data_IF_087720180245
#
_entry.id   IF_087720180245
#
_cell.length_a   1.000
_cell.length_b   1.000
_cell.length_c   1.000
_cell.angle_alpha   90.00
_cell.angle_beta   90.00
_cell.angle_gamma   90.00
#
_symmetry.space_group_name_H-M   'P 1'
#
loop_
_entity.id
_entity.type
_entity.pdbx_description
1 polymer ?
#
# COMPACT_ATOMS: atom_id res chain seq x y z
N UNK A 1 6.93 -11.26 6.60
CA UNK A 1 7.54 -10.40 5.26
C UNK A 1 6.92 -9.49 4.55
N UNK A 2 7.74 -8.15 4.61
CA UNK A 2 6.88 -7.19 3.33
C UNK A 2 7.90 -6.78 2.30
N UNK A 3 8.27 -6.29 1.54
CA UNK A 3 8.62 -5.87 0.41
C UNK A 3 7.94 -5.30 -0.16
N UNK A 4 8.86 -3.61 -0.93
CA UNK A 4 8.14 -2.70 -1.93
C UNK A 4 9.15 -2.54 -3.61
N UNK A 5 8.56 -1.98 -4.30
CA UNK A 5 9.20 -1.78 -5.42
C UNK A 5 10.21 -0.51 -5.70
N UNK A 6 9.60 0.28 -5.15
CA UNK A 6 10.05 1.22 -4.86
C UNK A 6 9.98 2.25 -3.46
N UNK A 7 11.30 2.90 -3.32
CA UNK A 7 11.23 4.29 -2.33
C UNK A 7 10.13 5.43 -2.61
N UNK A 8 9.39 5.81 -1.05
CA UNK A 8 8.75 6.83 -1.79
C UNK A 8 9.51 8.15 -2.00
N UNK A 9 8.95 8.17 -3.13
CA UNK A 9 9.61 10.02 -3.01
C UNK A 9 9.05 11.02 -3.87
N UNK A 10 8.95 12.24 -4.57
CA UNK A 10 8.37 12.86 -5.36
C UNK A 10 7.35 12.43 -6.34
N UNK A 11 7.89 11.72 -7.21
CA UNK A 11 7.14 10.81 -8.13
C UNK A 11 6.34 9.75 -7.79
N UNK A 12 7.01 8.95 -6.92
CA UNK A 12 5.84 7.86 -6.21
C UNK A 12 4.88 8.71 -5.66
N UNK A 13 5.23 9.47 -4.72
CA UNK A 13 4.35 10.46 -4.37
C UNK A 13 2.78 10.94 -5.22
N UNK A 14 3.59 11.78 -6.21
CA UNK A 14 2.24 12.34 -6.95
C UNK A 14 1.90 11.27 -7.77
N UNK A 15 2.27 10.19 -8.10
CA UNK A 15 1.39 8.67 -9.03
C UNK A 15 0.54 8.05 -7.84
N UNK A 16 0.74 8.18 -6.35
CA UNK A 16 -0.06 7.74 -5.69
C UNK A 16 -0.90 8.11 -5.50
N UNK A 17 -0.81 9.98 -5.54
CA UNK A 17 -1.97 10.97 -4.86
C UNK A 17 -3.08 11.10 -6.37
N UNK A 18 -2.61 11.13 -7.61
CA UNK A 18 -3.24 10.29 -8.66
C UNK A 18 -4.47 9.43 -8.44
N UNK A 19 -3.42 7.85 -8.07
CA UNK A 19 -4.45 7.67 -8.05
C UNK A 19 -5.42 7.56 -6.99
N UNK A 20 -4.80 8.14 -6.13
CA UNK A 20 -6.16 8.15 -4.35
C UNK A 20 -7.10 9.30 -4.43
N UNK A 21 -6.40 10.43 -5.28
CA UNK A 21 -7.65 10.97 -5.44
C UNK A 21 -7.71 11.90 -6.54
N UNK A 22 -6.80 12.06 -7.64
CA UNK A 22 -7.18 12.02 -9.29
C UNK A 22 -8.00 11.59 -10.25
N UNK A 23 -8.62 10.61 -9.56
CA UNK A 23 -9.53 9.21 -10.41
C UNK A 23 -9.09 8.59 -11.32
N UNK A 24 -7.55 8.91 -11.20
CA UNK A 24 -7.06 7.84 -12.28
C UNK A 24 -6.21 6.54 -12.51
N UNK A 25 -7.47 5.65 -11.84
CA UNK A 25 -7.83 4.47 -12.04
C UNK A 25 -6.70 3.50 -12.81
N UNK A 26 -6.70 3.89 -13.80
CA UNK A 26 -5.87 3.19 -14.75
C UNK A 26 -4.08 2.64 -14.24
N UNK A 27 -3.80 3.74 -13.24
CA UNK A 27 -2.26 3.67 -12.41
C UNK A 27 -2.38 2.37 -12.06
N UNK A 28 -3.46 1.84 -11.70
CA UNK A 28 -3.36 0.91 -11.01
C UNK A 28 -2.81 -0.90 -11.37
N UNK A 29 -3.52 -0.48 -13.21
CA UNK A 29 -2.75 -1.45 -13.68
C UNK A 29 -1.15 -1.50 -13.55
N UNK A 30 -0.60 -0.08 -13.97
CA UNK A 30 0.61 0.06 -13.70
C UNK A 30 1.53 -0.35 -12.53
N UNK A 31 0.59 -0.02 -11.70
CA UNK A 31 1.39 -0.26 -10.39
C UNK A 31 1.56 -1.61 -10.02
N UNK A 32 0.36 -2.38 -10.67
CA UNK A 32 -0.16 -3.88 -10.35
C UNK A 32 1.02 -4.36 -11.41
N UNK A 33 1.85 -3.99 -12.37
CA UNK A 33 2.70 -4.65 -13.40
C UNK A 33 3.31 -4.64 -12.76
N UNK A 34 4.43 -3.61 -11.88
CA UNK A 34 6.06 -3.19 -11.46
C UNK A 34 5.55 -4.24 -9.71
N UNK A 35 4.37 -4.76 -9.26
CA UNK A 35 4.32 -5.59 -8.14
C UNK A 35 4.11 -6.49 -8.46
N UNK A 36 3.76 -7.21 -9.66
CA UNK A 36 4.12 -8.73 -10.18
C UNK A 36 5.69 -8.68 -10.16
N UNK A 37 6.37 -7.96 -10.82
CA UNK A 37 7.71 -8.54 -11.32
C UNK A 37 8.33 -8.21 -9.95
N UNK A 38 8.00 -7.89 -9.16
CA UNK A 38 8.40 -7.53 -7.83
C UNK A 38 7.44 -9.63 -7.42
N UNK A 39 6.50 -9.63 -7.05
CA UNK A 39 6.02 -10.77 -7.62
C UNK A 39 6.38 -12.20 -7.81
N UNK A 40 7.12 -12.35 -8.85
CA UNK A 40 7.57 -13.23 -9.51
C UNK A 40 9.12 -13.62 -8.83
N UNK A 41 9.67 -12.20 -8.16
CA UNK A 41 11.58 -12.58 -7.96
C UNK A 41 11.33 -12.63 -6.57
N UNK A 42 10.12 -12.86 -5.57
CA UNK A 42 10.54 -12.57 -4.13
C UNK A 42 9.48 -13.92 -3.81
N UNK A 43 8.12 -14.28 -4.37
CA UNK A 43 7.35 -15.21 -4.01
C UNK A 43 6.98 -16.65 -4.95
N UNK A 44 7.55 -17.40 -4.29
CA UNK A 44 7.58 -18.81 -5.14
C UNK A 44 6.04 -19.62 -5.60
N UNK A 45 4.91 -19.04 -4.39
CA UNK A 45 3.74 -19.80 -5.04
C UNK A 45 2.69 -18.54 -3.31
N UNK A 46 1.82 -18.64 -4.02
CA UNK A 46 0.27 -17.88 -3.61
C UNK A 46 -0.63 -18.56 -3.92
N UNK A 47 -1.30 -19.34 -2.73
CA UNK A 47 -2.75 -19.36 -2.87
C UNK A 47 -3.82 -18.67 -2.47
N UNK A 48 -3.56 -17.34 -2.39
CA UNK A 48 -4.60 -16.02 -2.79
C UNK A 48 -3.93 -15.00 -2.27
N UNK A 49 -4.33 -13.96 -2.95
CA UNK A 49 -3.50 -12.41 -3.15
C UNK A 49 -5.50 -11.67 -1.88
N UNK A 50 -4.52 -10.89 -1.74
CA UNK A 50 -6.00 -9.86 -0.66
C UNK A 50 -5.42 -8.66 -0.60
N UNK A 51 -6.27 -7.70 -0.45
CA UNK A 51 -5.76 -6.06 -0.47
C UNK A 51 -5.81 -5.59 1.31
N UNK A 52 -5.46 -4.30 1.07
CA UNK A 52 -5.95 -3.95 2.15
C UNK A 52 -6.98 -3.63 2.46
N UNK A 53 -7.98 -3.66 3.10
CA UNK A 53 -9.17 -3.35 2.92
C UNK A 53 -9.53 -1.58 3.58
N UNK A 54 -10.33 -1.11 2.66
CA UNK A 54 -10.60 0.50 2.87
C UNK A 54 -11.99 0.34 3.87
N UNK A 55 -12.56 1.15 4.77
CA UNK A 55 -13.77 1.73 5.17
C UNK A 55 -14.98 1.93 4.46
N UNK A 56 -15.77 1.46 4.19
CA UNK A 56 -16.97 2.05 3.95
C UNK A 56 -17.33 3.37 3.22
N UNK A 57 -17.20 3.83 4.28
CA UNK A 57 -16.89 5.69 4.29
C UNK A 57 -16.22 6.02 2.98
N UNK A 58 -14.79 5.88 3.87
CA UNK A 58 -13.60 6.03 2.58
C UNK A 58 -13.69 5.60 1.21
N UNK A 59 -14.09 4.37 0.99
CA UNK A 59 -14.39 3.85 -0.29
C UNK A 59 -15.53 4.83 -1.14
N UNK A 60 -16.88 4.81 -0.30
CA UNK A 60 -18.16 5.83 -1.21
C UNK A 60 -17.52 7.61 -1.32
N UNK A 61 -16.60 8.12 -0.17
CA UNK A 61 -16.26 8.98 -0.69
C UNK A 61 -15.33 9.26 -1.78
N UNK A 62 -14.59 8.05 -1.91
CA UNK A 62 -13.23 8.35 -3.36
C UNK A 62 -13.42 7.42 -4.30
N UNK A 63 -14.48 6.65 -4.22
CA UNK A 63 -15.59 6.03 -5.12
C UNK A 63 -14.73 4.19 -5.73
N UNK A 64 -13.51 3.60 -5.09
CA UNK A 64 -13.30 2.95 -4.78
C UNK A 64 -12.39 2.62 -3.93
N UNK A 65 -11.59 1.32 -3.93
CA UNK A 65 -10.54 1.00 -3.16
C UNK A 65 -9.23 0.72 -4.22
N UNK A 66 -7.91 1.23 -3.45
CA UNK A 66 -6.84 1.60 -5.14
C UNK A 66 -6.11 0.26 -4.95
N UNK A 67 -6.17 -0.15 -3.25
CA UNK A 67 -5.21 -1.39 -3.14
C UNK A 67 -5.95 -2.18 -3.54
N UNK A 68 -7.61 -2.72 -3.74
CA UNK A 68 -8.35 -3.80 -4.07
C UNK A 68 -8.09 -3.93 -5.82
N UNK A 69 -8.17 -3.13 -6.15
CA UNK A 69 -7.79 -2.77 -7.95
C UNK A 69 -6.14 -2.88 -8.17
N UNK A 70 -5.26 -2.92 -7.36
CA UNK A 70 -4.04 -3.25 -7.50
C UNK A 70 -4.22 -4.50 -7.39
N UNK A 71 -4.17 -5.04 -6.30
CA UNK A 71 -4.64 -7.18 -6.06
C UNK A 71 -5.46 -7.75 -6.84
N UNK A 72 -6.73 -6.91 -7.49
CA UNK A 72 -7.33 -7.94 -8.46
C UNK A 72 -6.29 -7.98 -9.67
N UNK A 73 -5.31 -6.88 -9.94
CA UNK A 73 -4.83 -6.86 -11.60
C UNK A 73 -3.75 -7.68 -11.20
N UNK A 74 -2.59 -7.81 -10.29
CA UNK A 74 -1.63 -8.91 -9.27
C UNK A 74 -2.14 -10.15 -9.86
N UNK A 75 -3.51 -10.63 -9.20
CA UNK A 75 -3.91 -11.53 -9.32
C UNK A 75 -4.35 -12.53 -10.19
N UNK A 76 -4.81 -10.93 -11.54
CA UNK A 76 -4.64 -11.93 -13.11
C UNK A 76 -3.65 -12.23 -13.67
N UNK A 77 -2.35 -10.96 -13.31
CA UNK A 77 -1.51 -11.52 -13.93
C UNK A 77 -0.31 -12.71 -13.52
N UNK A 78 -0.70 -12.85 -11.83
CA UNK A 78 0.25 -13.86 -11.48
C UNK A 78 -0.70 -15.61 -11.35
N UNK A 79 -1.66 -15.24 -12.02
CA UNK A 79 -2.58 -16.67 -12.15
C UNK A 79 -3.48 -16.97 -10.66
N UNK A 80 -2.85 -16.48 -9.17
CA UNK A 80 -3.58 -17.10 -8.12
C UNK A 80 -4.64 -16.06 -7.69
N UNK A 81 -5.71 -16.78 -7.22
CA UNK A 81 -6.83 -16.11 -6.91
C UNK A 81 -7.14 -14.83 -6.32
N UNK A 82 -7.59 -13.80 -6.20
CA UNK A 82 -8.12 -12.71 -5.91
C UNK A 82 -9.28 -13.35 -4.60
N UNK A 83 -8.89 -13.21 -3.27
CA UNK A 83 -10.05 -13.53 -2.13
C UNK A 83 -10.34 -11.97 -1.44
N UNK A 84 -11.68 -11.44 -1.75
CA UNK A 84 -12.06 -10.80 -1.13
C UNK A 84 -12.45 -11.01 0.75
N UNK A 85 -11.95 -10.96 1.00
CA UNK A 85 -11.81 -11.72 2.92
C UNK A 85 -11.55 -11.02 4.04
N UNK A 86 -10.73 -9.61 3.32
CA UNK A 86 -10.56 -8.89 4.36
C UNK A 86 -11.02 -7.83 4.65
N UNK A 87 -11.90 -7.58 5.66
CA UNK A 87 -12.36 -6.61 5.65
C UNK A 87 -11.81 -5.44 7.31
N UNK A 88 -12.53 -4.32 7.01
CA UNK A 88 -12.18 -3.18 8.39
C UNK A 88 -13.36 -3.04 9.11
N UNK A 89 -13.31 -3.22 10.11
CA UNK A 89 -14.17 -3.85 11.32
C UNK A 89 -14.13 -2.68 11.81
N UNK A 90 -13.48 -1.61 12.09
CA UNK A 90 -13.45 -0.47 12.64
C UNK A 90 -13.31 0.58 11.93
N UNK A 91 -13.57 2.19 12.16
CA UNK A 91 -13.09 3.65 11.65
C UNK A 91 -12.22 3.51 12.61
N UNK A 92 -10.98 3.75 11.56
CA UNK A 92 -9.53 4.38 12.42
C UNK A 92 -9.45 6.10 12.20
N UNK A 93 -9.08 6.49 13.12
CA UNK A 93 -8.71 8.22 12.78
C UNK A 93 -7.15 7.86 11.67
N UNK A 94 -7.21 9.21 11.21
CA UNK A 94 -6.25 9.43 10.48
C UNK A 94 -4.89 9.13 11.25
N UNK A 95 -4.14 8.77 10.00
CA UNK A 95 -2.76 8.04 10.92
C UNK A 95 -1.54 8.52 10.50
N UNK A 96 -2.17 10.31 9.96
CA UNK A 96 -1.22 11.39 9.50
C UNK A 96 -0.79 12.02 11.16
N UNK A 97 0.80 12.09 11.03
CA UNK A 97 1.26 12.72 12.35
C UNK A 97 1.64 11.60 13.51
N UNK A 98 0.82 10.18 13.40
CA UNK A 98 0.82 9.72 14.66
C UNK A 98 2.22 8.94 14.41
N UNK A 99 3.18 7.99 15.54
CA UNK A 99 4.11 7.24 15.34
C UNK A 99 3.89 5.60 15.59
N UNK A 100 4.57 5.16 15.27
CA UNK A 100 4.53 3.34 15.11
C UNK A 100 3.61 2.72 15.80
N UNK A 101 4.15 3.10 17.33
CA UNK A 101 3.31 2.67 18.39
C UNK A 101 1.61 3.18 18.69
N UNK A 102 1.40 4.51 18.50
CA UNK A 102 0.23 5.04 17.94
C UNK A 102 -0.64 4.28 16.88
N UNK A 103 0.11 4.43 15.83
CA UNK A 103 -0.50 4.08 14.69
C UNK A 103 -1.15 2.23 14.95
N UNK A 104 -0.05 1.23 15.67
CA UNK A 104 -0.44 0.11 15.58
C UNK A 104 -1.69 -0.15 16.74
N UNK A 105 -1.70 0.52 17.62
CA UNK A 105 -2.48 1.01 18.90
C UNK A 105 -4.03 0.81 18.49
N UNK A 106 -3.99 2.06 17.33
CA UNK A 106 -4.94 2.70 16.54
C UNK A 106 -5.76 1.61 15.84
N UNK A 107 -4.98 0.80 14.69
CA UNK A 107 -5.39 -0.47 13.86
C UNK A 107 -5.25 -1.24 14.67
N UNK A 108 -5.62 -1.73 16.13
CA UNK A 108 -5.45 -3.19 16.68
C UNK A 108 -6.65 -3.44 16.42
N UNK A 109 -6.93 -4.66 15.94
CA UNK A 109 -8.64 -5.39 16.23
C UNK A 109 -9.40 -4.55 15.01
N UNK A 110 -8.80 -3.36 14.06
CA UNK A 110 -9.25 -2.87 13.14
C UNK A 110 -9.58 -3.57 11.39
N UNK A 111 -8.49 -4.43 11.85
CA UNK A 111 -8.92 -5.85 10.82
C UNK A 111 -9.62 -6.98 11.14
N UNK A 112 -10.04 -7.90 10.05
CA UNK A 112 -10.85 -9.11 10.40
C UNK A 112 -10.77 -9.84 8.86
N UNK A 113 -11.38 -11.10 9.18
CA UNK A 113 -11.13 -12.03 7.81
C UNK A 113 -12.53 -12.90 8.05
N UNK A 114 -13.32 -12.33 7.11
CA UNK A 114 -15.12 -12.65 7.15
C UNK A 114 -15.28 -13.88 6.22
N UNK A 115 -14.32 -15.25 5.89
CA UNK A 115 -13.72 -16.03 5.23
C UNK A 115 -12.87 -17.11 5.55
N UNK A 116 -12.81 -16.90 7.07
CA UNK A 116 -11.48 -18.15 7.44
C UNK A 116 -10.64 -19.41 6.46
N UNK A 117 -12.15 -20.09 5.99
CA UNK A 117 -11.44 -21.60 5.18
C UNK A 117 -11.17 -21.15 4.18
N UNK A 118 -10.88 -19.81 3.31
CA UNK A 118 -10.24 -19.50 2.40
C UNK A 118 -8.94 -18.86 2.97
N UNK A 119 -8.56 -19.18 3.79
CA UNK A 119 -7.35 -18.74 3.96
C UNK A 119 -6.43 -19.36 5.08
N UNK A 120 -7.10 -20.43 6.01
CA UNK A 120 -6.38 -21.24 6.08
C UNK A 120 -5.79 -22.32 5.60
N UNK A 121 -4.59 -22.44 6.17
CA UNK A 121 -2.98 -23.07 5.94
C UNK A 121 -2.80 -22.94 4.49
N UNK A 122 -2.97 -21.62 4.26
CA UNK A 122 -2.41 -21.01 2.80
C UNK A 122 -1.79 -19.83 3.00
N UNK A 123 -0.89 -20.15 1.90
CA UNK A 123 0.53 -18.84 1.70
C UNK A 123 -0.46 -17.59 0.78
N UNK A 124 -0.70 -16.64 1.75
CA UNK A 124 -1.75 -15.27 1.40
C UNK A 124 -0.41 -14.40 1.21
N UNK A 125 -0.90 -13.31 0.31
CA UNK A 125 -0.03 -12.33 -0.61
C UNK A 125 -0.80 -11.07 -0.38
N UNK A 126 -1.18 -10.03 0.92
CA UNK A 126 -1.37 -9.03 0.94
C UNK A 126 -0.67 -7.90 -0.07
N UNK A 127 -1.81 -7.34 -0.63
CA UNK A 127 -1.31 -6.19 -1.80
C UNK A 127 -1.74 -4.62 -1.33
N UNK A 128 -0.78 -3.65 -0.95
CA UNK A 128 -1.28 -2.38 -1.18
C UNK A 128 -0.48 -1.15 -2.05
N UNK A 129 -0.66 -0.31 -1.89
CA UNK A 129 0.41 0.76 -2.57
C UNK A 129 1.32 1.46 -2.19
N UNK A 130 0.91 1.78 -0.59
CA UNK A 130 2.22 2.70 -0.02
C UNK A 130 2.60 1.84 1.20
N UNK A 131 3.40 1.57 1.85
CA UNK A 131 3.87 1.05 2.95
C UNK A 131 4.49 2.60 3.89
N UNK A 132 4.52 3.43 4.71
CA UNK A 132 5.12 4.30 5.49
C UNK A 132 5.75 3.45 6.53
N UNK A 133 4.86 2.58 7.84
CA UNK A 133 6.03 2.29 8.76
C UNK A 133 5.54 1.00 8.64
N UNK A 134 5.08 -0.12 8.07
CA UNK A 134 4.91 -1.22 8.09
C UNK A 134 3.72 -1.79 8.59
N UNK A 135 2.78 -0.55 9.36
CA UNK A 135 1.59 -1.09 10.76
C UNK A 135 0.74 -1.29 9.86
N UNK A 136 0.02 -0.95 8.90
CA UNK A 136 -0.97 -1.62 7.98
C UNK A 136 -0.79 -2.86 8.17
N UNK A 137 -0.30 -3.48 7.28
CA UNK A 137 0.61 -4.57 6.19
C UNK A 137 0.84 -5.52 7.85
N UNK A 138 1.55 -5.24 8.95
CA UNK A 138 1.67 -5.86 10.13
C UNK A 138 0.31 -6.24 10.90
N UNK A 139 -1.02 -5.30 11.21
CA UNK A 139 -2.06 -5.58 11.71
C UNK A 139 -3.53 -6.85 10.64
N UNK A 140 -3.08 -6.21 9.52
CA UNK A 140 -3.58 -7.06 8.62
C UNK A 140 -3.01 -8.59 8.82
N UNK A 141 -1.59 -8.79 8.44
CA UNK A 141 -1.18 -10.00 8.59
C UNK A 141 -1.50 -10.49 9.87
N UNK A 142 -1.21 -10.04 11.07
CA UNK A 142 -1.82 -11.01 12.83
C UNK A 142 -3.23 -11.35 12.33
N UNK A 143 -4.28 -10.68 12.03
CA UNK A 143 -5.57 -11.09 11.15
C UNK A 143 -5.47 -12.31 10.61
N UNK A 144 -4.51 -12.06 9.47
CA UNK A 144 -5.15 -13.38 8.57
C UNK A 144 -4.22 -14.78 9.57
N UNK A 145 -3.05 -14.51 10.26
CA UNK A 145 -2.66 -15.80 10.84
C UNK A 145 -3.45 -15.91 11.68
N UNK A 146 -4.14 -15.32 12.43
CA UNK A 146 -4.93 -15.43 13.64
C UNK A 146 -6.18 -15.90 12.82
N UNK A 147 -6.54 -16.04 11.56
CA UNK A 147 -7.52 -17.03 10.95
C UNK A 147 -7.21 -18.31 9.98
N UNK A 148 -5.51 -18.56 10.37
CA UNK A 148 -4.40 -19.80 10.28
C UNK A 148 -4.15 -19.44 9.39
N UNK A 149 -3.58 -18.68 8.35
CA UNK A 149 -2.51 -18.33 7.21
C UNK A 149 -1.48 -19.48 7.99
N UNK A 150 -1.14 -19.86 6.86
CA UNK A 150 0.45 -20.33 6.94
C UNK A 150 1.21 -19.55 6.82
N UNK A 151 1.16 -18.77 5.81
CA UNK A 151 2.67 -17.52 5.55
C UNK A 151 1.48 -16.20 4.73
N UNK A 152 2.42 -15.00 5.46
CA UNK A 152 1.89 -13.84 5.33
C UNK A 152 3.05 -13.43 4.42
N UNK A 153 3.00 -13.05 3.40
CA UNK A 153 4.09 -12.23 2.56
C UNK A 153 2.99 -10.63 2.00
N UNK A 154 3.72 -9.16 2.59
CA UNK A 154 3.26 -8.27 2.01
C UNK A 154 4.20 -7.52 0.88
N UNK A 155 3.56 -7.46 -0.23
CA UNK A 155 3.65 -6.38 -1.62
C UNK A 155 3.33 -5.15 -1.59
N UNK A 156 4.08 -4.18 -1.65
CA UNK A 156 3.38 -2.77 -1.81
C UNK A 156 4.47 -2.09 -3.44
N UNK A 157 3.78 -1.13 -3.72
CA UNK A 157 4.15 -0.23 -4.90
C UNK A 157 5.74 0.43 -4.57
N UNK A 158 5.12 1.67 -3.19
CA UNK A 158 6.80 1.81 -2.50
C UNK A 158 6.23 1.94 -1.08
N UNK A 159 7.46 2.60 -0.59
CA UNK A 159 7.75 2.35 1.06
C UNK A 159 8.68 2.96 1.03
N UNK A 160 8.01 4.02 2.69
CA UNK A 160 9.05 5.35 3.26
C UNK A 160 10.15 4.24 3.71
N UNK A 161 11.44 4.83 3.61
CA UNK A 161 12.92 4.41 4.06
C UNK A 161 12.67 4.17 5.43
N UNK A 162 12.69 3.33 6.02
CA UNK A 162 12.81 2.88 7.31
C UNK A 162 14.20 3.55 7.55
N UNK A 163 14.31 4.46 8.39
CA UNK A 163 15.77 5.47 8.72
C UNK A 163 16.07 3.92 9.91
N UNK A 164 17.11 3.17 9.34
CA UNK A 164 17.36 1.69 10.84
C UNK A 164 18.76 2.85 11.73
N UNK A 165 18.11 2.93 12.93
CA UNK A 165 18.70 3.27 14.23
C UNK A 165 19.85 2.80 14.61
N UNK A 166 20.92 3.79 13.60
CA UNK A 166 22.19 3.23 13.43
C UNK A 166 23.24 4.82 13.31
N UNK A 167 22.57 5.34 15.00
CA UNK A 167 23.40 6.44 15.81
C UNK A 167 22.49 7.19 16.31
N UNK A 168 23.30 6.84 18.03
CA UNK A 168 22.60 7.89 18.62
C UNK A 168 23.20 9.43 18.52
N UNK A 169 22.25 10.20 18.50
CA UNK A 169 22.46 11.77 18.42
C UNK A 169 22.11 12.37 17.53
N UNK A 170 20.79 13.31 17.78
CA UNK A 170 20.32 14.46 17.64
C UNK A 170 19.27 14.98 16.09
N UNK A 171 18.18 15.28 16.95
CA UNK A 171 17.24 15.85 15.79
C UNK A 171 16.07 15.09 15.05
N UNK A 172 15.17 14.87 15.84
CA UNK A 172 13.94 14.47 15.69
C UNK A 172 13.16 15.11 14.20
N UNK A 173 13.86 15.18 13.33
CA UNK A 173 12.91 15.28 11.98
C UNK A 173 11.55 14.55 11.37
N UNK A 174 10.67 14.94 11.54
CA UNK A 174 9.17 14.31 11.31
C UNK A 174 8.88 13.93 10.23
N UNK A 175 8.65 12.23 9.77
CA UNK A 175 8.67 11.96 8.60
C UNK A 175 7.29 12.35 7.77
N UNK A 176 7.16 12.86 6.37
CA UNK A 176 6.53 13.70 6.07
C UNK A 176 4.86 13.14 5.84
N UNK A 177 3.88 13.67 6.21
CA UNK A 177 2.51 13.56 6.40
C UNK A 177 1.92 13.67 5.08
N UNK A 178 1.31 12.78 4.99
CA UNK A 178 0.01 12.56 3.82
C UNK A 178 -0.50 14.04 3.58
N UNK A 179 -0.43 14.81 4.51
CA UNK A 179 -1.03 16.41 4.44
C UNK A 179 0.01 17.24 3.89
N UNK A 180 1.26 17.06 4.22
CA UNK A 180 2.01 17.79 3.44
C UNK A 180 2.20 17.74 1.96
N UNK A 181 2.05 16.70 1.09
CA UNK A 181 1.55 16.60 -0.09
C UNK A 181 0.22 17.91 -0.96
N UNK A 182 -0.81 17.79 0.08
CA UNK A 182 -2.18 17.93 -0.36
C UNK A 182 -2.40 19.61 -0.68
N UNK A 183 -1.45 20.29 0.00
CA UNK A 183 -1.60 22.09 -0.22
C UNK A 183 -0.28 22.73 -1.34
N UNK A 184 0.25 21.79 -2.05
CA UNK A 184 0.61 22.46 -3.00
C UNK A 184 0.03 22.20 -4.26
N UNK A 185 -1.13 22.11 -4.73
CA UNK A 185 -2.01 21.95 -5.56
C UNK A 185 -2.48 23.51 -6.36
N UNK A 186 -1.46 24.41 -6.55
CA UNK A 186 -1.68 25.87 -6.58
C UNK A 186 -1.55 25.61 -8.05
N UNK A 187 -2.22 25.89 -9.22
CA UNK A 187 -2.33 25.89 -10.69
C UNK A 187 -1.09 27.36 -11.05
N UNK A 188 0.09 27.61 -11.63
CA UNK A 188 1.28 27.96 -11.55
C UNK A 188 1.88 27.59 -12.46
N UNK A 189 1.71 26.24 -13.70
CA UNK A 189 2.52 26.01 -14.61
C UNK A 189 2.79 27.30 -15.84
N UNK A 190 3.72 27.89 -15.65
CA UNK A 190 4.49 28.56 -16.64
C UNK A 190 5.01 27.44 -17.79
N UNK A 191 5.28 27.59 -19.23
CA UNK A 191 5.22 26.83 -19.99
C UNK A 191 6.87 26.74 -20.50
N UNK A 192 7.47 25.63 -19.50
CA UNK A 192 8.71 25.33 -20.01
C UNK A 192 8.69 24.22 -21.08
N UNK A 193 8.79 24.55 -22.60
CA UNK A 193 9.58 23.65 -22.91
C UNK A 193 10.98 23.17 -23.14
N UNK A 194 10.90 21.69 -22.63
CA UNK A 194 12.26 21.05 -22.94
C UNK A 194 12.62 20.87 -24.61
N UNK A 195 13.82 21.36 -25.25
CA UNK A 195 14.10 21.18 -26.49
C UNK A 195 14.57 20.02 -26.82
N UNK A 196 14.45 18.75 -26.70
CA UNK A 196 15.45 17.65 -27.35
C UNK A 196 15.82 17.84 -28.10
N UNK A 197 17.26 18.26 -27.99
CA UNK A 197 18.64 18.29 -28.83
C UNK A 197 19.01 16.56 -29.18
N UNK A 198 18.65 16.12 -30.82
CA UNK A 198 19.14 14.96 -31.43
C UNK A 198 20.59 15.25 -31.99
N UNK A 199 21.74 14.44 -31.04
CA UNK A 199 22.93 14.34 -31.85
C UNK A 199 23.36 13.19 -32.90
N UNK A 200 23.49 13.09 -33.97
CA UNK A 200 24.26 12.79 -34.98
C UNK A 200 25.07 11.72 -34.49
#
# INVERSE_FOLDING_TARGET
>A
KARSVYLYGEVTAMLVQKLKYGGEKYLAEEFAKEIYKLFVSSVTHADGIVCVPMSEKREKSRGYNQSKLIAEKVAELSGAPFLDVTVKKKETESQVGKTYKERRKNLDGSFGVNNKSLVKDKRIVIVDDVSTTGTTADVLAAALKKAGAAEVIALTYASVEKKTDSFKGGDDKESPSEQDFADNSSPNAENDVIEVKTAD
#
